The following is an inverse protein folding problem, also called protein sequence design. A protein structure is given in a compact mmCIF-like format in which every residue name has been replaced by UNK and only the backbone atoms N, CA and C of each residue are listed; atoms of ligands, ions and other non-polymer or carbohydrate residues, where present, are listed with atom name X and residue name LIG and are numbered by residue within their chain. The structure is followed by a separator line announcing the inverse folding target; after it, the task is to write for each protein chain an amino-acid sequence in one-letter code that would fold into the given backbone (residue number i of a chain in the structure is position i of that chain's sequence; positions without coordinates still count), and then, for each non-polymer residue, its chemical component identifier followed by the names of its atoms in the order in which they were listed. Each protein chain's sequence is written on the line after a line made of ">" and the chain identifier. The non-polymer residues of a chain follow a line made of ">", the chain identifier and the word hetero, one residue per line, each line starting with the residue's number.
data_IF_441123783107
#
_entry.id   IF_441123783107
#
_cell.length_a   1.000
_cell.length_b   1.000
_cell.length_c   1.000
_cell.angle_alpha   90.00
_cell.angle_beta   90.00
_cell.angle_gamma   90.00
#
_symmetry.space_group_name_H-M   'P 1'
#
loop_
_entity.id
_entity.type
_entity.pdbx_description
1 polymer ?
#
# COMPACT_ATOMS: atom_id res chain seq x y z
N UNK A 1 33.58 23.30 -25.91
CA UNK A 1 33.76 21.93 -25.91
C UNK A 1 33.23 21.78 -27.62
N UNK A 2 32.50 22.20 -28.06
CA UNK A 2 31.78 22.30 -29.51
C UNK A 2 32.92 22.63 -30.07
N UNK A 3 33.35 23.99 -30.07
CA UNK A 3 34.25 24.54 -31.17
C UNK A 3 35.83 24.02 -30.82
N UNK A 4 35.98 23.25 -29.95
CA UNK A 4 37.21 22.36 -29.77
C UNK A 4 37.25 21.32 -30.64
N UNK A 5 35.96 20.51 -30.42
CA UNK A 5 35.54 19.63 -31.60
C UNK A 5 35.38 19.53 -32.56
N UNK A 6 35.61 20.60 -33.04
CA UNK A 6 35.05 21.13 -34.39
C UNK A 6 36.75 21.80 -34.93
N UNK A 7 37.80 22.01 -34.26
CA UNK A 7 38.79 23.03 -34.49
C UNK A 7 38.34 24.09 -34.87
N UNK A 8 37.46 24.99 -34.56
CA UNK A 8 37.40 26.31 -34.53
C UNK A 8 37.81 27.35 -33.77
N UNK A 9 38.49 27.85 -34.39
CA UNK A 9 39.63 28.89 -33.40
C UNK A 9 39.35 30.61 -34.31
N UNK A 10 39.51 30.78 -33.20
CA UNK A 10 39.41 32.36 -33.41
C UNK A 10 41.03 32.91 -33.84
N UNK A 11 41.77 32.85 -34.92
CA UNK A 11 42.89 33.35 -35.78
C UNK A 11 42.51 34.74 -36.15
N UNK A 12 41.93 35.51 -36.05
CA UNK A 12 41.42 36.81 -36.73
C UNK A 12 40.79 36.58 -38.11
N UNK A 13 40.50 35.42 -38.72
CA UNK A 13 40.07 35.40 -39.80
C UNK A 13 38.83 36.70 -40.29
N UNK A 14 38.34 37.07 -41.80
CA UNK A 14 37.09 37.39 -41.60
C UNK A 14 35.95 36.48 -41.11
N UNK A 15 35.70 35.27 -41.15
CA UNK A 15 34.84 34.54 -40.77
C UNK A 15 34.45 33.92 -39.10
N UNK A 16 35.60 34.18 -38.25
CA UNK A 16 36.18 33.89 -37.08
C UNK A 16 34.87 33.99 -36.30
N UNK A 17 34.69 35.53 -36.05
CA UNK A 17 33.64 36.23 -34.90
C UNK A 17 32.40 35.67 -35.38
N UNK A 18 31.97 35.31 -36.78
CA UNK A 18 30.81 34.61 -37.38
C UNK A 18 30.34 33.41 -36.50
N UNK A 19 31.57 32.58 -36.95
CA UNK A 19 31.84 31.38 -36.57
C UNK A 19 31.53 31.14 -35.44
N UNK A 20 32.13 31.85 -34.54
CA UNK A 20 32.31 31.60 -33.06
C UNK A 20 31.03 32.46 -32.19
N UNK A 21 30.03 33.03 -32.97
CA UNK A 21 28.71 33.79 -32.58
C UNK A 21 27.58 31.82 -33.20
N UNK A 22 27.75 31.61 -34.12
CA UNK A 22 27.19 30.24 -35.12
C UNK A 22 27.33 29.23 -33.96
N UNK A 23 28.83 28.95 -33.39
CA UNK A 23 29.03 27.78 -32.06
C UNK A 23 27.90 28.04 -30.89
N UNK A 24 28.16 29.12 -30.51
CA UNK A 24 27.31 30.18 -29.39
C UNK A 24 25.78 29.79 -29.61
N UNK A 25 25.33 29.80 -30.60
CA UNK A 25 24.19 29.76 -30.70
C UNK A 25 23.70 27.85 -31.13
N UNK A 26 24.58 27.46 -31.55
CA UNK A 26 24.63 25.87 -31.78
C UNK A 26 24.77 25.23 -30.54
N UNK A 27 25.69 25.91 -29.43
CA UNK A 27 25.23 25.43 -28.03
C UNK A 27 24.06 25.66 -27.46
N UNK A 28 23.60 26.70 -27.26
CA UNK A 28 23.04 27.53 -26.81
C UNK A 28 21.04 27.19 -27.02
N UNK A 29 21.21 26.92 -28.77
CA UNK A 29 19.46 26.69 -28.87
C UNK A 29 19.62 25.23 -29.12
N UNK A 30 20.41 24.83 -29.60
CA UNK A 30 19.94 22.95 -29.73
C UNK A 30 20.83 22.13 -28.89
N UNK A 31 22.20 21.83 -29.10
CA UNK A 31 22.61 21.21 -28.22
C UNK A 31 22.46 20.98 -26.91
N UNK A 32 22.37 21.94 -25.66
CA UNK A 32 22.40 22.40 -24.31
C UNK A 32 20.82 21.60 -24.19
N UNK A 33 19.71 21.99 -24.60
CA UNK A 33 18.55 21.61 -24.29
C UNK A 33 18.23 19.95 -24.80
N UNK A 34 18.75 19.82 -25.86
CA UNK A 34 18.50 18.09 -26.08
C UNK A 34 19.64 17.46 -25.03
N UNK A 35 20.64 18.46 -24.79
CA UNK A 35 21.49 17.39 -23.62
C UNK A 35 20.80 17.26 -22.38
N UNK A 36 20.42 18.35 -21.79
CA UNK A 36 19.68 18.22 -20.83
C UNK A 36 18.40 17.51 -21.01
N UNK A 37 17.70 17.61 -21.82
CA UNK A 37 16.44 16.90 -21.58
C UNK A 37 16.83 14.88 -21.96
N UNK A 38 18.15 14.73 -22.72
CA UNK A 38 18.35 13.20 -22.73
C UNK A 38 19.46 12.72 -21.21
N UNK A 39 19.71 13.86 -21.02
CA UNK A 39 20.42 13.25 -19.46
C UNK A 39 19.33 13.66 -18.23
N UNK A 40 18.41 13.87 -18.40
CA UNK A 40 17.12 14.02 -17.70
C UNK A 40 16.12 13.10 -17.34
N UNK A 41 16.18 12.65 -18.82
CA UNK A 41 15.42 11.05 -19.47
C UNK A 41 16.18 10.15 -18.67
N UNK A 42 17.36 10.06 -18.96
CA UNK A 42 18.40 9.11 -18.31
C UNK A 42 18.54 8.31 -16.86
N UNK A 43 18.35 9.76 -16.20
CA UNK A 43 18.50 10.09 -14.84
C UNK A 43 16.95 9.48 -14.04
N UNK A 44 15.94 10.19 -14.78
CA UNK A 44 14.60 9.81 -14.54
C UNK A 44 14.20 7.97 -14.22
N UNK A 45 14.81 7.90 -15.91
CA UNK A 45 14.63 6.16 -16.50
C UNK A 45 15.33 5.30 -15.13
N UNK A 46 16.53 5.82 -14.82
CA UNK A 46 17.17 4.71 -13.87
C UNK A 46 17.26 4.63 -12.93
N UNK A 47 16.21 5.96 -12.00
CA UNK A 47 15.52 6.25 -11.01
C UNK A 47 14.11 5.18 -10.87
N UNK A 48 13.55 5.16 -11.95
CA UNK A 48 11.94 4.61 -12.13
C UNK A 48 12.71 3.02 -11.93
N UNK A 49 13.65 2.54 -12.98
CA UNK A 49 13.99 1.29 -12.75
C UNK A 49 14.85 0.50 -11.40
N UNK A 50 15.05 1.48 -10.65
CA UNK A 50 15.68 1.48 -9.04
C UNK A 50 14.51 1.28 -8.44
N UNK A 51 13.89 1.94 -8.37
CA UNK A 51 12.31 2.16 -7.61
C UNK A 51 11.24 0.82 -7.20
N UNK A 52 11.05 0.64 -8.90
CA UNK A 52 10.01 -0.57 -9.57
C UNK A 52 11.00 -1.82 -8.80
N UNK A 53 12.46 -1.85 -8.32
CA UNK A 53 13.29 -2.86 -8.14
C UNK A 53 13.05 -3.17 -6.29
N UNK A 54 12.56 -1.87 -5.92
CA UNK A 54 11.99 -2.02 -4.83
C UNK A 54 10.88 -2.36 -4.26
N UNK A 55 10.10 -1.94 -5.14
CA UNK A 55 8.37 -2.19 -5.16
C UNK A 55 8.10 -3.87 -5.21
N UNK A 56 9.07 -4.42 -5.95
CA UNK A 56 8.84 -5.46 -6.68
C UNK A 56 9.41 -6.70 -5.24
N UNK A 57 10.38 -6.30 -4.47
CA UNK A 57 11.06 -6.90 -3.26
C UNK A 57 10.07 -6.65 -2.34
N UNK A 58 9.37 -5.53 -2.22
CA UNK A 58 8.27 -5.17 -1.16
C UNK A 58 7.18 -6.26 -1.58
N UNK A 59 6.51 -6.46 -2.83
CA UNK A 59 5.48 -7.33 -3.28
C UNK A 59 5.77 -8.66 -2.47
N UNK A 60 6.72 -9.01 -3.31
CA UNK A 60 7.51 -10.66 -2.96
C UNK A 60 7.61 -10.69 -1.39
N UNK A 61 7.52 -10.13 -0.28
CA UNK A 61 7.96 -9.91 0.68
C UNK A 61 6.67 -9.75 1.16
N UNK A 62 5.62 -9.26 1.16
CA UNK A 62 3.89 -9.06 1.28
C UNK A 62 3.32 -10.97 0.79
N UNK A 63 3.60 -11.20 -0.30
CA UNK A 63 3.51 -12.26 -0.78
C UNK A 63 4.06 -13.67 -0.32
N UNK A 64 4.85 -13.94 -0.12
CA UNK A 64 5.98 -15.14 0.83
C UNK A 64 5.67 -14.60 2.26
N UNK A 65 4.72 -13.79 3.10
CA UNK A 65 4.85 -13.38 4.12
C UNK A 65 4.18 -15.17 4.48
N UNK A 66 4.41 -15.29 5.71
CA UNK A 66 3.98 -16.89 6.03
C UNK A 66 2.78 -16.67 6.91
N UNK A 67 1.89 -17.38 6.29
CA UNK A 67 0.07 -17.78 6.26
C UNK A 67 -0.06 -18.21 7.81
N UNK A 68 -0.70 -17.46 8.64
CA UNK A 68 -1.13 -17.93 10.27
C UNK A 68 -2.33 -19.32 10.30
N UNK A 69 -2.51 -19.36 9.45
CA UNK A 69 -3.04 -21.04 8.79
C UNK A 69 -4.32 -20.76 9.56
N UNK A 70 -5.17 -21.81 9.00
CA UNK A 70 -6.66 -22.03 9.00
C UNK A 70 -7.20 -21.74 10.62
N UNK A 71 -7.40 -20.78 11.48
CA UNK A 71 -7.91 -20.59 12.67
C UNK A 71 -8.78 -19.22 12.18
N UNK A 72 -9.71 -19.32 13.04
CA UNK A 72 -10.47 -17.97 13.07
C UNK A 72 -10.58 -16.86 13.81
N UNK A 73 -10.48 -16.08 12.73
CA UNK A 73 -9.96 -14.31 12.55
C UNK A 73 -10.68 -13.59 13.06
N UNK A 74 -10.31 -12.49 13.72
CA UNK A 74 -10.90 -10.97 13.92
C UNK A 74 -10.34 -10.29 13.08
N UNK A 75 -11.28 -9.91 12.09
CA UNK A 75 -10.41 -8.29 11.25
C UNK A 75 -10.84 -7.15 11.80
N UNK A 76 -9.45 -6.33 11.99
CA UNK A 76 -9.80 -4.85 12.58
C UNK A 76 -9.40 -4.52 11.30
N UNK A 77 -10.19 -3.03 10.66
CA UNK A 77 -10.12 -1.97 9.72
C UNK A 77 -10.50 -0.56 10.28
N UNK A 78 -9.03 -0.23 10.82
CA UNK A 78 -9.24 1.17 11.77
C UNK A 78 -9.43 2.31 11.04
N UNK A 79 -10.57 2.78 11.98
CA UNK A 79 -10.99 4.16 11.40
C UNK A 79 -11.13 5.06 12.84
N UNK A 80 -11.07 6.63 12.41
CA UNK A 80 -11.25 7.19 13.92
C UNK A 80 -13.30 8.07 13.37
N UNK A 81 -13.16 8.63 12.76
CA UNK A 81 -14.29 9.12 12.51
C UNK A 81 -15.14 8.31 12.35
N UNK A 82 -14.98 7.45 11.06
CA UNK A 82 -15.85 7.02 10.72
C UNK A 82 -15.93 5.29 11.45
N UNK A 83 -15.37 5.42 12.67
CA UNK A 83 -15.20 4.03 13.09
C UNK A 83 -14.30 2.90 12.51
N UNK A 84 -14.38 1.62 13.32
CA UNK A 84 -13.76 0.50 13.20
C UNK A 84 -14.32 -0.24 12.72
N UNK A 85 -14.09 -1.28 11.06
CA UNK A 85 -14.38 -2.20 10.63
C UNK A 85 -14.61 -3.49 11.49
N UNK A 86 -15.29 -4.32 12.28
CA UNK A 86 -14.78 -5.18 12.82
C UNK A 86 -15.38 -6.65 12.02
N UNK A 87 -14.97 -7.41 11.43
CA UNK A 87 -15.61 -8.64 10.94
C UNK A 87 -14.65 -9.71 11.24
N UNK A 88 -15.27 -11.28 11.52
CA UNK A 88 -14.94 -12.29 11.99
C UNK A 88 -14.90 -13.37 11.02
N UNK A 89 -13.87 -13.89 10.51
CA UNK A 89 -13.95 -15.05 9.59
C UNK A 89 -13.68 -16.36 10.44
N UNK A 90 -14.40 -17.26 9.75
CA UNK A 90 -14.17 -18.88 9.92
C UNK A 90 -12.77 -19.33 9.37
N UNK A 91 -12.25 -20.97 9.74
CA UNK A 91 -11.02 -20.99 9.26
C UNK A 91 -10.81 -21.58 7.48
N UNK A 92 -12.25 -21.01 7.03
CA UNK A 92 -12.08 -21.09 5.54
C UNK A 92 -12.19 -19.82 5.21
N UNK A 93 -12.03 -18.82 5.79
CA UNK A 93 -12.64 -17.35 5.42
C UNK A 93 -13.48 -17.15 5.35
N UNK A 94 -14.95 -17.83 5.57
CA UNK A 94 -16.47 -17.16 5.34
C UNK A 94 -16.75 -16.50 6.28
N UNK A 95 -17.35 -15.13 6.42
CA UNK A 95 -17.59 -14.37 6.75
C UNK A 95 -18.90 -14.67 8.09
N UNK A 96 -18.47 -14.62 9.35
CA UNK A 96 -19.45 -15.20 10.24
C UNK A 96 -20.37 -14.02 11.06
N UNK A 97 -19.67 -12.84 11.07
CA UNK A 97 -20.08 -11.75 11.84
C UNK A 97 -19.16 -10.31 11.14
N UNK A 98 -20.21 -9.39 11.32
CA UNK A 98 -19.41 -7.89 11.04
C UNK A 98 -20.35 -6.65 11.77
N UNK A 99 -19.75 -5.70 12.30
CA UNK A 99 -19.82 -4.80 12.96
C UNK A 99 -18.82 -3.41 13.42
N UNK A 100 -19.66 -2.01 13.19
CA UNK A 100 -18.76 -0.95 13.09
C UNK A 100 -18.91 -1.02 14.45
N UNK A 101 -17.44 -0.48 15.21
CA UNK A 101 -17.10 -0.18 16.56
C UNK A 101 -16.77 1.51 16.57
N UNK A 102 -17.01 1.92 17.25
CA UNK A 102 -16.50 3.07 17.92
C UNK A 102 -15.81 3.62 18.23
N UNK A 103 -14.93 3.38 19.22
CA UNK A 103 -13.95 3.28 20.37
C UNK A 103 -13.25 4.61 20.46
N UNK A 104 -12.83 5.23 19.17
CA UNK A 104 -11.61 6.16 19.09
C UNK A 104 -12.89 8.15 18.74
N UNK A 105 -11.71 8.69 18.65
CA UNK A 105 -12.20 9.93 18.85
C UNK A 105 -12.85 10.16 17.60
N UNK A 106 -14.17 10.89 16.99
CA UNK A 106 -14.91 11.27 18.14
C UNK A 106 -15.66 11.01 18.92
N UNK A 107 -16.13 9.74 19.06
CA UNK A 107 -17.44 8.96 19.61
C UNK A 107 -16.74 8.82 20.80
N UNK A 108 -15.49 8.10 21.32
CA UNK A 108 -14.85 7.61 22.70
C UNK A 108 -15.71 6.10 23.37
N UNK A 109 -16.58 5.88 22.24
CA UNK A 109 -17.20 4.58 22.95
C UNK A 109 -16.47 3.30 22.88
N UNK A 110 -15.03 3.79 23.94
CA UNK A 110 -14.03 2.67 24.20
C UNK A 110 -14.93 1.08 24.91
N UNK A 111 -15.56 1.92 26.00
CA UNK A 111 -16.36 0.17 26.74
C UNK A 111 -17.04 -0.47 25.86
N UNK A 112 -17.67 0.24 24.97
CA UNK A 112 -19.35 -0.60 24.04
C UNK A 112 -18.12 -1.41 23.31
N UNK A 113 -17.52 -1.11 22.17
CA UNK A 113 -16.24 -1.81 21.20
C UNK A 113 -15.28 -3.01 22.24
N UNK A 114 -14.84 -2.70 23.24
CA UNK A 114 -14.02 -3.66 24.08
C UNK A 114 -15.31 -4.64 24.33
N UNK A 115 -16.42 -4.20 25.12
CA UNK A 115 -17.34 -5.39 25.38
C UNK A 115 -18.07 -6.29 24.52
N UNK A 116 -17.74 -5.93 22.86
CA UNK A 116 -18.34 -6.52 22.03
C UNK A 116 -17.20 -7.37 21.59
N UNK A 117 -15.95 -7.06 21.06
CA UNK A 117 -15.14 -7.81 21.08
C UNK A 117 -14.76 -8.74 21.76
N UNK A 118 -14.61 -8.52 23.22
CA UNK A 118 -14.81 -9.67 24.44
C UNK A 118 -16.02 -11.03 23.70
N UNK A 119 -16.94 -10.51 23.65
CA UNK A 119 -18.19 -11.20 24.12
C UNK A 119 -17.96 -11.92 22.22
N UNK A 120 -17.57 -11.17 21.35
CA UNK A 120 -16.89 -12.12 19.84
C UNK A 120 -15.90 -12.96 19.87
N UNK A 121 -14.79 -12.66 20.57
CA UNK A 121 -13.92 -13.50 21.70
C UNK A 121 -14.75 -15.02 22.01
N UNK A 122 -15.33 -14.93 22.84
CA UNK A 122 -16.01 -16.14 23.51
C UNK A 122 -17.28 -16.37 22.35
N UNK A 123 -17.74 -15.91 21.96
CA UNK A 123 -18.67 -16.27 20.93
C UNK A 123 -18.41 -17.50 19.65
N UNK A 124 -17.21 -16.95 19.08
CA UNK A 124 -16.74 -17.39 18.28
C UNK A 124 -15.55 -18.09 18.13
N UNK A 125 -15.07 -18.20 19.26
CA UNK A 125 -13.50 -18.99 19.80
C UNK A 125 -12.64 -18.48 18.54
N UNK A 126 -12.50 -16.85 18.93
CA UNK A 126 -11.44 -15.99 17.42
C UNK A 126 -10.17 -16.45 18.58
N UNK A 127 -9.35 -17.26 17.64
CA UNK A 127 -7.22 -17.44 18.05
C UNK A 127 -6.54 -16.20 17.47
N UNK A 128 -7.08 -15.60 15.70
CA UNK A 128 -6.10 -14.57 15.33
C UNK A 128 -7.19 -13.35 15.57
N UNK A 129 -6.00 -11.95 15.68
CA UNK A 129 -6.77 -11.15 15.40
C UNK A 129 -5.88 -10.26 14.40
N UNK A 130 -6.53 -10.00 12.87
CA UNK A 130 -5.75 -9.02 12.37
C UNK A 130 -6.11 -7.63 12.48
N UNK A 131 -5.30 -6.62 12.46
CA UNK A 131 -5.20 -5.16 12.42
C UNK A 131 -4.66 -4.63 11.44
N UNK A 132 -5.41 -3.96 10.70
CA UNK A 132 -5.19 -2.93 9.52
C UNK A 132 -3.72 -1.69 9.95
N UNK A 133 -2.65 -1.81 9.16
CA UNK A 133 -1.97 -0.91 9.19
C UNK A 133 -2.54 0.71 8.89
N UNK A 134 -3.62 1.05 9.16
CA UNK A 134 -4.01 2.30 8.63
C UNK A 134 -4.14 3.42 9.53
N UNK A 135 -4.87 4.17 9.51
CA UNK A 135 -5.40 4.95 10.32
C UNK A 135 -6.10 4.93 11.54
N UNK A 136 -5.35 5.13 12.59
CA UNK A 136 -6.29 4.44 13.98
C UNK A 136 -5.86 3.37 14.08
N UNK A 137 -4.76 2.51 13.65
CA UNK A 137 -4.08 1.17 13.47
C UNK A 137 -3.21 1.18 15.83
N UNK A 138 -2.52 2.45 15.89
CA UNK A 138 -1.77 1.91 17.11
C UNK A 138 -3.42 2.48 17.98
N UNK A 139 -4.30 2.89 18.08
CA UNK A 139 -5.61 3.40 19.00
C UNK A 139 -6.48 1.83 18.97
N UNK A 140 -6.26 1.38 17.91
CA UNK A 140 -6.85 -0.11 17.36
C UNK A 140 -5.86 -0.83 18.19
N UNK A 141 -4.97 -1.26 18.24
CA UNK A 141 -4.19 -2.14 18.85
C UNK A 141 -4.18 -2.31 20.14
N UNK A 142 -4.21 -1.08 21.04
CA UNK A 142 -4.41 -0.64 21.95
C UNK A 142 -6.01 -1.13 23.04
N UNK A 143 -6.96 -1.29 21.91
CA UNK A 143 -7.81 -1.43 22.11
C UNK A 143 -7.85 -3.50 21.92
N UNK A 144 -7.26 -3.82 21.10
CA UNK A 144 -7.51 -5.26 21.03
C UNK A 144 -6.24 -5.82 22.37
N UNK A 145 -5.07 -4.82 22.49
CA UNK A 145 -4.43 -5.50 23.89
C UNK A 145 -5.24 -5.80 25.55
N UNK A 146 -6.14 -4.63 26.10
CA UNK A 146 -6.96 -4.58 26.83
C UNK A 146 -8.25 -5.82 26.55
N UNK A 147 -8.72 -5.83 25.30
CA UNK A 147 -9.68 -7.27 25.22
C UNK A 147 -9.08 -8.42 25.54
N UNK A 148 -7.76 -8.90 25.21
CA UNK A 148 -6.65 -9.53 25.58
C UNK A 148 -6.68 -10.00 27.23
N UNK A 149 -6.13 -8.72 27.68
CA UNK A 149 -6.35 -8.83 29.17
C UNK A 149 -7.69 -9.40 30.10
N UNK A 150 -8.11 -8.75 29.12
CA UNK A 150 -10.01 -9.13 29.50
C UNK A 150 -10.17 -10.69 29.52
N UNK A 151 -9.61 -11.48 28.57
CA UNK A 151 -10.11 -13.12 28.30
C UNK A 151 -8.88 -13.97 29.07
N UNK A 152 -8.06 -13.52 29.86
CA UNK A 152 -7.41 -13.81 30.61
C UNK A 152 -6.26 -15.24 30.31
N UNK A 153 -6.45 -16.88 30.34
CA UNK A 153 -5.35 -17.23 29.65
C UNK A 153 -5.81 -18.00 28.24
N UNK A 154 -6.55 -17.21 27.38
CA UNK A 154 -7.04 -17.37 26.07
C UNK A 154 -6.27 -16.60 24.94
N UNK A 155 -4.96 -17.59 24.56
CA UNK A 155 -3.87 -16.62 23.97
C UNK A 155 -4.16 -16.43 22.68
N UNK A 156 -5.02 -14.88 22.31
CA UNK A 156 -5.37 -14.44 21.14
C UNK A 156 -4.06 -14.22 20.55
N UNK A 157 -3.68 -14.60 19.56
CA UNK A 157 -2.43 -13.63 18.42
C UNK A 157 -3.00 -12.19 18.19
N UNK A 158 -2.34 -11.60 18.31
CA UNK A 158 -2.55 -9.80 17.55
C UNK A 158 -1.57 -9.87 16.46
N UNK A 159 -1.43 -9.67 15.01
CA UNK A 159 -0.95 -9.23 14.01
C UNK A 159 -1.51 -7.73 13.74
N UNK A 160 -0.05 -6.84 13.04
CA UNK A 160 -0.69 -5.95 12.43
C UNK A 160 -0.28 -6.45 10.98
N UNK A 161 -1.68 -6.08 10.08
CA UNK A 161 -1.49 -6.48 8.59
C UNK A 161 -1.15 -5.36 7.76
N UNK A 162 -0.77 -5.69 6.77
CA UNK A 162 -1.12 -4.24 5.84
C UNK A 162 -2.08 -4.29 5.15
N UNK A 163 -2.77 -2.99 4.68
CA UNK A 163 -4.11 -3.03 4.21
C UNK A 163 -3.72 -2.21 3.00
N UNK A 164 -2.85 -2.50 2.43
CA UNK A 164 -2.66 -2.02 1.11
C UNK A 164 -3.45 -2.87 -0.11
N UNK A 165 -4.10 -2.16 -0.78
CA UNK A 165 -5.03 -2.33 -1.54
C UNK A 165 -6.30 -3.01 -1.07
N UNK A 166 -6.79 -3.07 -0.13
CA UNK A 166 -7.85 -3.61 0.48
C UNK A 166 -9.21 -2.67 0.23
N UNK A 167 -8.79 -1.26 -0.07
CA UNK A 167 -9.84 -0.65 -0.84
C UNK A 167 -10.08 -0.42 -1.96
N UNK A 168 -8.97 -1.47 -2.76
CA UNK A 168 -9.58 -1.35 -4.30
C UNK A 168 -9.96 -2.50 -4.42
N UNK A 169 -9.91 -3.59 -3.51
CA UNK A 169 -10.62 -4.89 -3.15
C UNK A 169 -11.78 -4.51 -3.24
N UNK A 170 -12.00 -4.12 -2.12
CA UNK A 170 -13.35 -3.63 -1.63
C UNK A 170 -14.17 -2.89 -2.75
N UNK A 171 -13.95 -2.39 -3.39
CA UNK A 171 -14.64 -1.78 -4.63
C UNK A 171 -14.63 -2.63 -5.68
N UNK A 172 -13.86 -3.72 -6.00
CA UNK A 172 -13.78 -4.27 -6.73
C UNK A 172 -15.02 -5.33 -7.39
N UNK A 173 -15.67 -5.97 -8.57
CA UNK A 173 -16.44 -6.30 -9.34
C UNK A 173 -16.50 -8.47 -8.17
N UNK A 174 -14.75 -8.29 -8.12
CA UNK A 174 -14.91 -9.50 -7.85
C UNK A 174 -15.26 -9.58 -6.44
N UNK A 175 -14.80 -8.64 -5.38
CA UNK A 175 -15.40 -8.48 -3.68
C UNK A 175 -16.94 -8.35 -4.38
N UNK A 176 -17.37 -7.50 -4.65
CA UNK A 176 -18.91 -7.46 -5.10
C UNK A 176 -19.21 -8.70 -5.54
N UNK A 177 -19.01 -9.76 -5.81
CA UNK A 177 -19.86 -11.22 -6.51
C UNK A 177 -19.11 -12.03 -4.91
N UNK A 178 -18.20 -12.10 -4.42
CA UNK A 178 -18.18 -12.73 -3.13
C UNK A 178 -18.53 -12.09 -2.08
N UNK A 179 -19.38 -10.90 -1.74
CA UNK A 179 -20.24 -10.13 -0.88
C UNK A 179 -21.13 -9.14 -1.29
N UNK A 180 -22.32 -9.76 -2.29
CA UNK A 180 -22.76 -9.17 -2.97
C UNK A 180 -23.89 -8.07 -1.41
N UNK A 181 -24.12 -8.57 -0.38
CA UNK A 181 -25.22 -7.99 0.50
C UNK A 181 -24.56 -7.10 1.47
N UNK A 182 -22.90 -7.51 1.41
CA UNK A 182 -21.89 -6.77 2.14
C UNK A 182 -21.81 -5.47 2.20
N UNK A 183 -21.60 -4.25 2.72
CA UNK A 183 -21.16 -2.94 2.63
C UNK A 183 -20.02 -2.83 2.34
N UNK A 184 -19.49 -1.70 1.13
CA UNK A 184 -18.29 -1.85 0.68
C UNK A 184 -16.83 -1.75 1.88
N UNK A 185 -17.78 -1.05 3.08
CA UNK A 185 -16.52 -0.78 4.07
C UNK A 185 -16.37 -2.41 4.78
N UNK A 186 -17.06 -3.08 4.80
CA UNK A 186 -16.94 -4.33 5.60
C UNK A 186 -16.07 -5.67 4.88
N UNK A 187 -16.19 -4.87 3.06
CA UNK A 187 -15.30 -6.02 2.36
C UNK A 187 -13.40 -5.92 2.52
N UNK A 188 -13.02 -4.24 2.99
CA UNK A 188 -11.65 -4.21 3.11
C UNK A 188 -11.30 -5.03 4.67
N UNK A 189 -11.96 -4.68 5.38
CA UNK A 189 -11.89 -5.55 6.64
C UNK A 189 -11.83 -7.19 6.30
N UNK A 190 -12.67 -7.89 6.02
CA UNK A 190 -12.84 -8.97 5.80
C UNK A 190 -11.21 -9.49 4.82
N UNK A 191 -11.03 -8.82 3.58
CA UNK A 191 -9.57 -9.08 2.90
C UNK A 191 -8.31 -9.26 3.88
N UNK A 192 -8.73 -8.03 5.16
CA UNK A 192 -7.56 -7.74 6.14
C UNK A 192 -7.26 -9.10 7.03
N UNK A 193 -8.70 -9.55 7.44
CA UNK A 193 -8.69 -11.27 8.31
C UNK A 193 -8.27 -12.38 7.52
N UNK A 194 -8.50 -12.40 5.75
CA UNK A 194 -7.62 -12.82 5.04
C UNK A 194 -6.64 -13.07 4.73
N UNK A 195 -5.77 -11.88 5.03
CA UNK A 195 -4.47 -11.78 4.32
C UNK A 195 -3.65 -12.50 5.69
N UNK A 196 -4.55 -12.81 6.96
CA UNK A 196 -3.60 -12.81 7.99
C UNK A 196 -3.19 -14.31 7.70
N UNK A 197 -4.61 -15.00 7.95
CA UNK A 197 -4.74 -16.46 7.12
C UNK A 197 -3.41 -16.97 6.15
N UNK A 198 -3.62 -16.31 4.90
CA UNK A 198 -2.79 -16.74 4.01
C UNK A 198 -3.35 -15.60 2.95
N UNK A 199 -1.31 -14.93 3.21
CA UNK A 199 -1.36 -13.72 2.18
C UNK A 199 -1.35 -13.55 0.60
N UNK A 200 -0.99 -14.94 0.34
CA UNK A 200 -0.99 -15.05 -0.84
C UNK A 200 -2.06 -15.22 -1.66
N UNK A 201 -3.18 -15.96 -0.99
CA UNK A 201 -4.59 -16.38 -1.61
C UNK A 201 -5.10 -15.32 -1.98
N UNK A 202 -5.05 -14.38 -0.83
CA UNK A 202 -5.77 -13.04 -0.83
C UNK A 202 -5.54 -11.90 -1.12
N UNK A 203 -3.86 -11.56 -1.37
CA UNK A 203 -3.05 -10.59 -2.27
C UNK A 203 -2.87 -10.92 -4.13
N UNK A 204 -3.47 -12.30 -4.58
CA UNK A 204 -3.72 -12.23 -5.78
C UNK A 204 -4.87 -12.25 -6.50
N UNK A 205 -6.03 -11.77 -5.76
CA UNK A 205 -7.54 -11.21 -5.87
C UNK A 205 -7.09 -9.60 -5.85
N UNK A 206 -6.09 -8.79 -5.96
CA UNK A 206 -6.06 -7.03 -5.87
C UNK A 206 -4.84 -7.22 -7.60
N UNK A 207 -4.90 -6.12 -8.43
CA UNK A 207 -4.20 -5.95 -9.53
C UNK A 207 -2.87 -5.61 -9.01
N UNK A 208 -1.76 -6.28 -9.12
CA UNK A 208 -0.27 -6.21 -8.33
C UNK A 208 -0.06 -4.58 -8.31
N UNK A 209 -0.11 -4.14 -9.57
CA UNK A 209 0.04 -2.10 -9.42
C UNK A 209 -0.42 -1.72 -8.50
N UNK A 210 -1.99 -2.37 -7.81
CA UNK A 210 -3.20 -1.62 -7.15
C UNK A 210 -2.61 -1.67 -5.57
N UNK A 211 -1.53 -3.14 -5.43
CA UNK A 211 -0.83 -2.78 -4.13
C UNK A 211 0.16 -1.92 -3.54
N UNK A 212 -0.35 -0.79 -2.93
CA UNK A 212 0.64 -0.10 -2.29
C UNK A 212 2.26 -0.64 -1.64
N UNK A 213 3.07 -0.93 -2.59
CA UNK A 213 4.25 -0.96 -1.95
C UNK A 213 5.37 -0.56 -1.99
N UNK A 214 5.48 0.89 -2.08
CA UNK A 214 6.35 2.17 -1.92
C UNK A 214 5.64 3.25 -2.08
N UNK A 215 6.31 4.45 -1.78
CA UNK A 215 6.10 5.49 -1.81
C UNK A 215 5.82 6.09 -3.66
N UNK A 216 5.58 7.21 -4.28
CA UNK A 216 5.83 7.44 -5.61
C UNK A 216 5.55 6.43 -6.52
N UNK A 217 4.62 5.14 -6.26
CA UNK A 217 4.51 4.24 -7.01
C UNK A 217 3.31 4.89 -8.50
N UNK A 218 2.89 5.39 -8.14
CA UNK A 218 2.15 6.02 -9.28
C UNK A 218 2.82 7.37 -10.20
N UNK A 219 3.98 7.39 -9.36
CA UNK A 219 4.51 8.46 -10.70
C UNK A 219 6.14 7.90 -11.11
N UNK A 220 5.80 6.50 -10.90
CA UNK A 220 7.00 5.44 -12.31
C UNK A 220 6.30 5.42 -13.70
N UNK A 221 6.77 4.63 -14.59
CA UNK A 221 6.55 4.17 -15.50
C UNK A 221 5.32 3.56 -15.34
N UNK A 222 3.86 2.95 -15.81
CA UNK A 222 3.07 2.18 -15.16
C UNK A 222 3.07 1.09 -15.90
N UNK A 223 3.81 1.02 -17.50
CA UNK A 223 3.97 -0.23 -18.28
C UNK A 223 4.84 -0.98 -17.34
N UNK A 224 6.14 -0.30 -17.14
CA UNK A 224 7.44 -1.30 -16.61
C UNK A 224 6.44 -1.80 -14.88
N UNK A 225 5.87 -1.43 -14.37
CA UNK A 225 5.49 -1.52 -13.18
C UNK A 225 4.43 -3.09 -13.16
N UNK A 226 3.76 -3.02 -14.30
CA UNK A 226 2.91 -4.37 -14.30
C UNK A 226 3.39 -5.26 -15.03
#
# INVERSE_FOLDING_TARGET
>A
KVAAYWLIKDQGRPADSWLSEVVRWTWRVKLASQLETALITRVREASEDNAIGVFANNLKDLLLAAPAGDKITLGLDPGLRTGVKAVVVDTTGKLLASETIFPHVPHKKWQAGLELLVHWCHTYHIALVAIGNGTGSRETDKLVKEVQARLGDNPLQRIIVSEAGASIYSASALAAAEFPDLDVSYRGAVSIARRLQDPLAELVKIEPKAIGVGQYQHDVDQSKLM
#
